data_IF_246571179826
#
_entry.id   IF_246571179826
#
_cell.length_a   1.000
_cell.length_b   1.000
_cell.length_c   1.000
_cell.angle_alpha   90.00
_cell.angle_beta   90.00
_cell.angle_gamma   90.00
#
_symmetry.space_group_name_H-M   'P 1'
#
loop_
_entity.id
_entity.type
_entity.pdbx_description
1 polymer ?
#
# COMPACT_ATOMS: atom_id res chain seq x y z
N UNK A 1 -16.22 -3.57 28.74
CA UNK A 1 -14.92 -4.39 28.21
C UNK A 1 -15.25 -5.34 27.10
N UNK A 2 -15.67 -4.71 26.19
CA UNK A 2 -15.94 -5.90 24.78
C UNK A 2 -14.97 -6.03 24.43
N UNK A 3 -14.43 -7.76 24.73
CA UNK A 3 -13.39 -8.59 24.79
C UNK A 3 -13.39 -8.38 23.01
N UNK A 4 -12.89 -7.34 22.44
CA UNK A 4 -12.64 -7.44 20.77
C UNK A 4 -12.37 -8.32 20.44
N UNK A 5 -12.75 -8.84 18.89
CA UNK A 5 -12.10 -9.68 17.87
C UNK A 5 -10.57 -8.64 17.84
N UNK A 6 -9.23 -9.57 17.35
CA UNK A 6 -8.22 -8.67 16.76
C UNK A 6 -8.58 -8.27 15.85
N UNK A 7 -7.76 -7.10 15.13
CA UNK A 7 -8.37 -6.28 13.69
C UNK A 7 -7.54 -7.78 12.33
N UNK A 8 -7.99 -7.63 11.42
CA UNK A 8 -7.27 -8.24 10.77
C UNK A 8 -6.95 -7.80 9.46
N UNK A 9 -5.55 -7.64 9.06
CA UNK A 9 -4.70 -7.35 8.15
C UNK A 9 -4.49 -7.68 7.09
N UNK A 10 -5.27 -7.45 5.57
CA UNK A 10 -4.16 -7.99 4.30
C UNK A 10 -3.69 -6.90 3.96
N UNK A 11 -2.35 -7.63 3.75
CA UNK A 11 -1.25 -7.73 2.57
C UNK A 11 -1.46 -8.00 1.50
N UNK A 12 -1.11 -6.60 0.43
CA UNK A 12 -1.53 -7.38 -0.96
C UNK A 12 -0.63 -6.40 -2.17
N UNK A 13 0.89 -7.38 -1.99
CA UNK A 13 1.83 -6.72 -3.24
C UNK A 13 2.59 -7.42 -3.21
N UNK A 14 3.58 -7.39 -4.50
CA UNK A 14 4.60 -8.35 -4.56
C UNK A 14 5.34 -8.62 -3.90
N UNK A 15 6.41 -9.81 -4.00
CA UNK A 15 7.16 -10.23 -2.62
C UNK A 15 8.46 -8.96 -2.93
N UNK A 16 8.83 -8.58 -3.82
CA UNK A 16 9.79 -7.61 -4.05
C UNK A 16 9.53 -6.61 -2.68
N UNK A 17 8.16 -6.28 -2.78
CA UNK A 17 7.90 -4.73 -1.66
C UNK A 17 7.57 -5.90 -0.07
N UNK A 18 7.52 -6.85 -0.60
CA UNK A 18 7.85 -8.24 0.84
C UNK A 18 9.58 -7.47 1.45
N UNK A 19 9.97 -7.79 0.97
CA UNK A 19 11.96 -8.24 0.86
C UNK A 19 11.75 -7.15 1.29
N UNK A 20 11.75 -5.40 0.74
CA UNK A 20 12.35 -4.24 0.82
C UNK A 20 11.33 -3.79 1.58
N UNK A 21 10.04 -3.59 1.73
CA UNK A 21 9.17 -2.65 2.45
C UNK A 21 9.18 -3.28 3.71
N UNK A 22 8.88 -3.86 4.48
CA UNK A 22 8.66 -5.10 5.59
C UNK A 22 9.57 -4.95 6.45
N UNK A 23 9.29 -4.26 7.42
CA UNK A 23 10.52 -5.01 8.71
C UNK A 23 9.94 -5.73 9.77
N UNK A 24 10.77 -6.78 9.80
CA UNK A 24 10.51 -8.03 10.96
C UNK A 24 10.39 -7.03 12.10
N UNK A 25 10.49 -6.38 12.53
CA UNK A 25 10.77 -5.68 14.18
C UNK A 25 9.19 -4.73 14.01
N UNK A 26 8.57 -4.05 12.78
CA UNK A 26 7.46 -3.42 12.54
C UNK A 26 6.22 -4.50 12.83
N UNK A 27 6.59 -5.58 12.07
CA UNK A 27 5.88 -6.59 11.91
C UNK A 27 5.79 -7.33 13.39
N UNK A 28 6.51 -8.01 14.19
CA UNK A 28 6.62 -8.56 15.08
C UNK A 28 5.50 -7.22 16.07
N UNK A 29 5.93 -6.20 16.13
CA UNK A 29 4.66 -4.66 17.00
C UNK A 29 3.52 -5.00 16.47
N UNK A 30 3.34 -5.21 15.01
CA UNK A 30 1.75 -5.34 14.31
C UNK A 30 0.85 -6.65 15.16
N UNK A 31 1.83 -7.65 15.24
CA UNK A 31 1.41 -8.74 15.87
C UNK A 31 1.23 -8.92 17.47
N UNK A 32 1.79 -7.94 17.78
CA UNK A 32 1.23 -7.96 19.30
C UNK A 32 -0.38 -7.46 19.31
N UNK A 33 -1.29 -6.72 18.37
CA UNK A 33 -2.36 -6.10 18.59
C UNK A 33 -3.19 -6.70 17.68
N UNK A 34 -2.74 -7.20 15.92
CA UNK A 34 -3.39 -7.46 14.79
C UNK A 34 -3.30 -8.58 14.29
N UNK A 35 -3.95 -9.41 13.74
CA UNK A 35 -3.57 -10.23 12.98
C UNK A 35 -3.35 -9.94 11.47
N UNK A 36 -2.62 -10.91 10.74
CA UNK A 36 -2.73 -10.09 9.19
C UNK A 36 -1.79 -11.41 8.41
N UNK A 37 -2.19 -11.08 7.40
CA UNK A 37 -2.09 -12.58 6.11
C UNK A 37 -1.66 -11.01 4.73
N UNK A 38 -0.94 -11.79 4.31
CA UNK A 38 -0.05 -11.57 2.80
C UNK A 38 -0.59 -12.14 1.89
N UNK A 39 -0.88 -11.69 0.67
CA UNK A 39 -1.59 -12.28 -0.59
C UNK A 39 0.08 -11.35 -1.48
N UNK A 40 0.70 -12.49 -1.81
CA UNK A 40 1.49 -11.93 -3.65
C UNK A 40 0.81 -11.23 -4.41
N UNK A 41 1.18 -10.31 -5.19
CA UNK A 41 0.27 -9.53 -6.03
C UNK A 41 1.71 -9.41 -7.03
N UNK A 42 1.40 -9.77 -8.58
CA UNK A 42 2.79 -9.37 -9.25
C UNK A 42 1.92 -8.87 -10.50
N UNK A 43 0.72 -8.95 -10.64
CA UNK A 43 0.28 -8.24 -11.99
C UNK A 43 -0.34 -6.94 -12.13
N UNK A 44 0.15 -6.08 -11.02
CA UNK A 44 -0.48 -4.60 -11.09
C UNK A 44 0.78 -3.69 -11.12
N UNK A 45 1.46 -3.93 -11.40
CA UNK A 45 2.73 -3.60 -11.82
C UNK A 45 3.60 -2.73 -11.11
N UNK A 46 4.47 -1.55 -11.61
CA UNK A 46 5.18 -0.75 -10.58
C UNK A 46 4.83 0.83 -11.17
N UNK A 47 3.73 1.20 -11.41
CA UNK A 47 3.80 2.64 -12.18
C UNK A 47 3.06 3.28 -11.08
N UNK A 48 3.61 4.72 -10.71
CA UNK A 48 3.21 5.44 -10.09
C UNK A 48 1.67 6.22 -10.74
N UNK A 49 1.42 6.01 -11.82
CA UNK A 49 -0.12 6.53 -12.18
C UNK A 49 -1.58 5.54 -12.00
N UNK A 50 -1.24 4.63 -12.55
CA UNK A 50 -2.08 3.64 -12.29
C UNK A 50 -1.96 2.43 -12.59
N UNK A 51 -2.44 1.26 -11.42
CA UNK A 51 -2.60 -0.40 -11.44
C UNK A 51 -2.11 -0.85 -12.67
N UNK A 52 -1.63 -1.54 -13.42
CA UNK A 52 -2.08 -2.63 -14.45
C UNK A 52 -3.47 -3.13 -14.55
N UNK A 53 -4.37 -3.32 -15.55
CA UNK A 53 -5.30 -4.43 -15.20
C UNK A 53 -4.62 -5.90 -15.44
N UNK A 54 -5.16 -6.47 -14.05
CA UNK A 54 -4.18 -7.90 -14.52
C UNK A 54 -5.85 -8.34 -13.64
N UNK A 55 -6.79 -8.84 -14.26
CA UNK A 55 -7.90 -9.75 -13.65
C UNK A 55 -7.78 -10.69 -12.60
N UNK A 56 -6.59 -11.79 -13.15
CA UNK A 56 -6.24 -12.91 -11.87
C UNK A 56 -5.35 -12.34 -10.96
N UNK A 57 -4.92 -11.16 -10.57
CA UNK A 57 -4.75 -10.73 -9.33
C UNK A 57 -5.69 -9.52 -8.28
N UNK A 58 -6.15 -9.14 -9.20
CA UNK A 58 -7.58 -8.54 -8.59
C UNK A 58 -8.61 -9.46 -8.32
N UNK A 59 -8.78 -10.90 -9.11
CA UNK A 59 -9.99 -12.12 -8.03
C UNK A 59 -8.77 -12.56 -6.89
N UNK A 60 -7.42 -12.97 -7.06
CA UNK A 60 -6.93 -13.46 -5.85
C UNK A 60 -6.53 -12.48 -4.64
N UNK A 61 -7.19 -11.34 -4.82
CA UNK A 61 -7.54 -10.09 -3.98
C UNK A 61 -8.48 -10.14 -3.58
N UNK A 62 -9.91 -10.22 -4.25
CA UNK A 62 -10.56 -10.33 -3.84
C UNK A 62 -11.12 -11.77 -2.78
N UNK A 63 -11.15 -12.83 -3.44
CA UNK A 63 -11.15 -13.41 -2.85
C UNK A 63 -10.45 -14.23 -1.37
N UNK A 64 -9.25 -13.35 -0.99
CA UNK A 64 -8.57 -13.59 0.31
C UNK A 64 -9.29 -12.21 1.18
N UNK A 65 -9.91 -11.06 0.60
CA UNK A 65 -9.92 -10.04 1.62
C UNK A 65 -10.72 -10.07 2.78
N UNK A 66 -11.78 -11.16 2.34
CA UNK A 66 -12.57 -11.63 3.45
C UNK A 66 -13.11 -11.05 4.39
N UNK A 67 -12.64 -10.91 6.15
CA UNK A 67 -13.21 -10.19 6.88
C UNK A 67 -12.02 -8.89 7.13
N UNK A 68 -11.16 -8.89 6.96
CA UNK A 68 -10.62 -7.80 7.04
C UNK A 68 -10.90 -6.34 7.08
N UNK A 69 -10.16 -5.82 8.36
CA UNK A 69 -10.85 -4.57 8.39
C UNK A 69 -9.62 -3.31 8.03
N UNK A 70 -8.49 -3.92 7.70
CA UNK A 70 -7.71 -3.25 6.85
C UNK A 70 -7.10 -3.93 5.55
N UNK A 71 -6.52 -3.06 4.39
CA UNK A 71 -5.94 -3.59 3.74
C UNK A 71 -5.11 -2.42 3.06
N UNK A 72 -3.84 -2.91 3.09
CA UNK A 72 -2.40 -2.42 3.07
C UNK A 72 -1.71 -2.95 1.03
N UNK A 73 -1.66 -1.47 0.77
CA UNK A 73 -1.03 -2.24 -0.58
C UNK A 73 -0.08 -1.05 -1.16
N UNK A 74 0.93 -1.56 -2.26
CA UNK A 74 1.77 -1.40 -3.20
C UNK A 74 2.26 -1.72 -4.18
N UNK A 75 3.84 -1.60 -4.94
CA UNK A 75 3.74 -1.93 -6.06
C UNK A 75 3.41 -3.57 -6.43
N UNK A 76 2.41 -4.38 -7.55
CA UNK A 76 2.39 -5.55 -7.60
C UNK A 76 0.46 -5.88 -7.42
N UNK A 77 -0.27 -5.11 -6.79
CA UNK A 77 -0.89 -4.92 -6.02
C UNK A 77 -2.28 -4.11 -7.25
N UNK A 78 -3.33 -4.85 -7.53
CA UNK A 78 -4.46 -4.48 -8.04
C UNK A 78 -4.91 -3.56 -7.98
N UNK A 79 -5.24 -2.48 -9.15
CA UNK A 79 -6.44 -1.50 -8.53
C UNK A 79 -7.65 -1.73 -7.52
N UNK A 80 -7.91 -1.31 -6.80
CA UNK A 80 -8.45 -1.25 -5.60
C UNK A 80 -9.91 -0.79 -5.83
N UNK A 81 -10.72 -1.41 -6.60
CA UNK A 81 -12.25 -0.87 -7.32
C UNK A 81 -13.27 -0.89 -6.23
N UNK A 82 -14.22 -0.83 -6.41
CA UNK A 82 -15.29 -1.14 -5.13
C UNK A 82 -15.82 -2.30 -5.14
N UNK A 83 -15.25 -2.82 -6.20
CA UNK A 83 -15.81 -4.71 -6.14
C UNK A 83 -14.79 -5.65 -4.69
N UNK A 84 -13.29 -5.00 -5.09
CA UNK A 84 -12.72 -5.42 -3.75
C UNK A 84 -13.20 -5.44 -2.54
N UNK A 85 -13.52 -3.70 -2.55
CA UNK A 85 -13.88 -3.34 -1.15
C UNK A 85 -15.16 -3.82 -0.71
N UNK A 86 -16.64 -4.44 -1.90
CA UNK A 86 -17.58 -5.52 -1.88
C UNK A 86 -17.00 -5.97 -0.90
N UNK A 87 -16.30 -7.30 -1.74
CA UNK A 87 -15.86 -8.70 -0.97
C UNK A 87 -15.43 -8.60 0.62
N UNK A 88 -15.20 -7.03 1.29
CA UNK A 88 -14.91 -6.73 2.62
C UNK A 88 -15.40 -5.66 3.41
N UNK A 89 -16.67 -6.36 3.91
CA UNK A 89 -18.10 -5.37 4.73
C UNK A 89 -17.19 -4.76 5.74
N UNK A 90 -16.03 -5.56 6.17
CA UNK A 90 -15.55 -4.67 8.04
C UNK A 90 -14.58 -4.24 7.53
N UNK A 91 -14.20 -3.64 6.23
CA UNK A 91 -12.84 -2.63 6.00
C UNK A 91 -13.13 -1.02 6.32
N UNK A 92 -12.39 -0.97 6.96
CA UNK A 92 -12.30 0.64 7.73
C UNK A 92 -11.44 1.48 7.05
N UNK A 93 -10.18 0.36 6.97
CA UNK A 93 -8.52 1.43 6.33
C UNK A 93 -7.90 0.40 5.10
N UNK A 94 -7.70 1.56 3.98
CA UNK A 94 -6.67 1.49 2.70
C UNK A 94 -5.60 2.12 3.28
N UNK A 95 -4.30 1.35 3.12
CA UNK A 95 -3.14 2.30 3.35
C UNK A 95 -2.39 1.90 1.90
N UNK A 96 -1.89 3.01 1.47
CA UNK A 96 -0.66 2.34 0.17
C UNK A 96 0.36 3.18 0.94
N UNK A 97 1.40 2.17 0.52
CA UNK A 97 2.72 2.24 0.83
C UNK A 97 4.01 2.97 -0.20
N UNK A 98 3.66 3.27 -1.28
CA UNK A 98 4.73 4.03 -2.58
C UNK A 98 4.22 5.64 -2.35
N UNK A 99 3.03 6.06 -2.64
CA UNK A 99 2.81 7.11 -3.25
C UNK A 99 2.50 8.67 -2.22
N UNK A 100 2.42 9.53 -2.31
CA UNK A 100 2.35 10.74 -2.10
C UNK A 100 1.30 11.12 -2.57
N UNK A 101 0.31 11.04 -3.11
CA UNK A 101 -0.88 11.55 -4.14
C UNK A 101 -1.83 10.71 -4.13
N UNK A 102 -2.17 9.63 -3.42
CA UNK A 102 -3.24 8.93 -3.68
C UNK A 102 -3.77 7.90 -4.46
N UNK A 103 -3.34 8.29 -5.21
CA UNK A 103 -3.92 8.35 -7.07
C UNK A 103 -3.62 6.86 -8.03
N UNK A 104 -2.76 6.43 -7.57
CA UNK A 104 -2.90 5.14 -8.52
C UNK A 104 -3.58 3.55 -8.58
N UNK A 105 -4.00 3.10 -7.61
CA UNK A 105 -4.54 1.56 -6.76
C UNK A 105 -5.58 1.95 -6.20
N UNK A 106 -5.90 3.35 -5.77
CA UNK A 106 -7.04 2.81 -5.03
C UNK A 106 -8.41 4.08 -5.75
N UNK A 107 -9.33 3.65 -6.00
CA UNK A 107 -10.46 3.89 -6.17
C UNK A 107 -11.20 5.38 -4.76
N UNK A 108 -10.66 6.22 -4.59
CA UNK A 108 -11.10 6.64 -3.32
C UNK A 108 -12.22 7.07 -3.50
N UNK A 109 -13.10 7.27 -4.47
CA UNK A 109 -14.71 7.51 -4.42
C UNK A 109 -15.23 6.46 -3.80
N UNK A 110 -15.13 5.34 -3.98
CA UNK A 110 -15.36 4.30 -3.83
C UNK A 110 -15.44 3.94 -2.54
N UNK A 111 -14.54 4.27 -1.95
CA UNK A 111 -13.63 4.47 -0.64
C UNK A 111 -14.45 5.11 0.02
N UNK A 112 -14.70 6.56 0.23
CA UNK A 112 -15.03 7.18 0.79
C UNK A 112 -16.28 7.53 0.78
N UNK A 113 -16.88 7.18 0.23
CA UNK A 113 -18.70 6.26 -0.28
C UNK A 113 -18.83 5.49 1.04
N UNK A 114 -17.90 4.48 0.99
CA UNK A 114 -18.27 2.89 1.91
C UNK A 114 -17.50 3.29 3.48
N UNK A 115 -17.40 5.38 3.40
CA UNK A 115 -16.57 5.51 5.41
C UNK A 115 -15.30 4.53 5.31
N UNK A 116 -14.48 4.06 3.85
CA UNK A 116 -13.22 3.81 4.66
C UNK A 116 -12.29 4.83 4.41
N UNK A 117 -11.25 4.57 5.66
CA UNK A 117 -10.41 5.90 5.49
C UNK A 117 -9.03 5.28 4.27
N UNK A 118 -8.63 6.28 3.72
CA UNK A 118 -7.30 6.17 3.05
C UNK A 118 -6.35 6.44 3.70
N UNK A 119 -5.32 6.41 4.00
CA UNK A 119 -3.93 6.58 4.12
C UNK A 119 -2.38 6.42 3.32
N UNK A 120 -1.85 7.38 2.90
CA UNK A 120 -0.80 7.24 2.51
C UNK A 120 0.84 7.63 3.11
N UNK A 121 1.79 7.53 2.16
CA UNK A 121 2.82 7.83 3.01
C UNK A 121 3.54 8.99 2.73
N UNK A 122 2.50 10.03 2.56
CA UNK A 122 2.96 10.93 2.24
C UNK A 122 4.26 11.84 2.96
N UNK A 123 5.22 12.14 2.00
CA UNK A 123 6.73 12.73 3.21
C UNK A 123 7.62 11.82 3.54
N UNK A 124 7.16 10.34 3.32
CA UNK A 124 8.32 9.24 3.50
C UNK A 124 9.55 9.56 2.64
N UNK A 125 9.29 9.73 1.48
CA UNK A 125 10.75 10.04 0.73
C UNK A 125 11.16 11.52 0.60
N UNK A 126 10.18 12.71 1.79
CA UNK A 126 10.70 13.81 1.12
C UNK A 126 12.22 13.95 1.57
N UNK A 127 12.92 13.59 3.09
CA UNK A 127 13.97 13.82 3.20
C UNK A 127 15.01 13.49 2.24
N UNK A 128 15.32 11.81 1.67
CA UNK A 128 16.09 11.80 0.95
C UNK A 128 15.92 12.15 -0.43
N UNK A 129 14.56 12.32 -1.36
CA UNK A 129 14.63 13.66 -2.24
C UNK A 129 15.36 14.66 -2.24
N UNK A 130 15.08 15.12 -0.94
CA UNK A 130 15.63 16.71 -0.59
C UNK A 130 16.99 16.72 -0.75
N UNK A 131 17.70 15.88 0.08
CA UNK A 131 19.36 15.47 0.57
C UNK A 131 20.14 15.30 -1.33
N UNK A 132 19.05 14.56 -1.95
CA UNK A 132 19.56 13.98 -3.26
C UNK A 132 19.55 15.36 -4.14
N UNK A 133 18.22 16.19 -4.08
CA UNK A 133 18.45 17.52 -4.98
C UNK A 133 19.24 18.18 -4.79
N UNK A 134 19.66 18.47 -3.01
CA UNK A 134 20.68 19.52 -2.94
C UNK A 134 22.12 19.16 -3.36
N UNK A 135 22.45 17.44 -3.17
CA UNK A 135 23.81 17.21 -3.30
C UNK A 135 24.00 17.33 -5.24
N UNK A 136 23.18 17.19 -6.19
CA UNK A 136 23.06 17.38 -7.36
C UNK A 136 23.01 18.70 -8.06
N UNK A 137 22.31 19.53 -7.00
CA UNK A 137 22.90 21.04 -7.36
C UNK A 137 24.28 21.50 -6.93
N UNK A 138 24.99 21.08 -5.36
CA UNK A 138 26.09 20.97 -5.83
C UNK A 138 26.81 20.69 -6.63
N UNK A 139 26.71 19.79 -7.06
CA UNK A 139 27.50 18.81 -8.10
C UNK A 139 27.42 19.87 -9.30
N UNK A 140 26.40 20.14 -9.58
CA UNK A 140 26.09 21.01 -10.72
C UNK A 140 27.02 22.45 -10.90
N UNK A 141 26.57 22.94 -9.45
CA UNK A 141 27.67 24.41 -9.59
C UNK A 141 28.92 24.09 -9.04
N UNK A 142 29.65 23.25 -8.95
CA UNK A 142 31.10 22.66 -9.04
C UNK A 142 31.73 22.34 -9.91
N UNK A 143 30.77 21.96 -11.20
CA UNK A 143 31.74 21.02 -12.26
C UNK A 143 31.86 20.05 -12.01
N UNK A 144 31.72 19.03 -10.89
CA UNK A 144 32.40 18.02 -10.43
C UNK A 144 32.43 16.82 -11.23
N UNK A 145 31.66 16.89 -11.91
CA UNK A 145 31.82 16.00 -13.60
C UNK A 145 32.23 15.95 -14.65
N UNK A 146 33.00 17.30 -15.14
CA UNK A 146 34.46 17.58 -16.08
C UNK A 146 35.99 17.01 -15.81
#
# INVERSE_FOLDING_TARGET
MTTGTRPKILFAFSQQVWDGFVDPVELARLETFADWQWVPCEGGGRTYFRAHDDPATSDAVREQIGDANALIVCHGAPYVDASIMAAAPNLRIIGELEGDRFAGRIDLDAAWERNIRTVDVTNGSSYPVSEWALGLILLSMRNAGA
#
